data_IF_548075655163
#
_entry.id   IF_548075655163
#
_cell.length_a   1.000
_cell.length_b   1.000
_cell.length_c   1.000
_cell.angle_alpha   90.00
_cell.angle_beta   90.00
_cell.angle_gamma   90.00
#
_symmetry.space_group_name_H-M   'P 1'
#
loop_
_entity.id
_entity.type
_entity.pdbx_description
1 polymer ?
#
# COMPACT_ATOMS: atom_id res chain seq x y z
N UNK A 1 -19.64 -8.82 -16.90
CA UNK A 1 -18.85 -7.69 -17.45
C UNK A 1 -17.83 -7.01 -16.97
N UNK A 2 -16.87 -7.58 -16.36
CA UNK A 2 -15.84 -6.61 -15.35
C UNK A 2 -14.20 -6.49 -15.97
N UNK A 3 -13.87 -7.36 -16.39
CA UNK A 3 -12.36 -7.51 -17.03
C UNK A 3 -11.89 -5.64 -17.32
N UNK A 4 -12.18 -5.59 -17.85
CA UNK A 4 -11.90 -4.31 -18.52
C UNK A 4 -11.88 -2.68 -17.21
N UNK A 5 -13.33 -2.86 -16.21
CA UNK A 5 -12.59 -2.04 -15.35
C UNK A 5 -11.97 -2.42 -14.03
N UNK A 6 -11.57 -3.77 -14.16
CA UNK A 6 -10.36 -3.84 -13.11
C UNK A 6 -8.88 -3.23 -13.76
N UNK A 7 -8.73 -3.65 -14.77
CA UNK A 7 -7.62 -3.45 -15.38
C UNK A 7 -7.05 -1.57 -15.80
N UNK A 8 -8.27 -1.31 -15.45
CA UNK A 8 -8.24 0.45 -15.73
C UNK A 8 -8.60 1.05 -14.29
N UNK A 9 -9.32 0.37 -13.63
CA UNK A 9 -8.68 0.50 -11.93
C UNK A 9 -7.10 0.47 -11.46
N UNK A 10 -6.90 -0.42 -11.86
CA UNK A 10 -5.46 -0.85 -11.53
C UNK A 10 -3.90 0.21 -12.19
N UNK A 11 -5.05 0.62 -13.54
CA UNK A 11 -3.66 1.54 -14.11
C UNK A 11 -3.72 2.68 -13.46
N UNK A 12 -5.27 3.27 -12.80
CA UNK A 12 -5.44 4.60 -12.09
C UNK A 12 -4.79 4.44 -10.94
N UNK A 13 -5.00 3.47 -10.31
CA UNK A 13 -4.17 3.66 -9.27
C UNK A 13 -2.47 3.48 -8.78
N UNK A 14 -2.02 3.17 -9.76
CA UNK A 14 -0.59 3.09 -10.36
C UNK A 14 -0.52 4.18 -10.96
N UNK A 15 -1.34 4.75 -11.47
CA UNK A 15 -0.77 6.11 -11.99
C UNK A 15 -0.75 7.03 -10.91
N UNK A 16 -1.88 7.10 -9.77
CA UNK A 16 -1.91 7.97 -8.67
C UNK A 16 -0.60 7.61 -7.68
N UNK A 17 -0.08 6.45 -7.57
CA UNK A 17 0.71 5.95 -7.00
C UNK A 17 2.73 6.86 -7.49
N UNK A 18 2.50 6.63 -8.87
CA UNK A 18 3.73 7.42 -10.07
C UNK A 18 3.57 8.81 -8.98
N UNK A 19 2.58 9.67 -9.79
CA UNK A 19 2.11 10.91 -8.77
C UNK A 19 2.17 11.06 -7.77
N UNK A 20 2.04 10.37 -6.78
CA UNK A 20 2.03 10.54 -5.08
C UNK A 20 3.72 10.81 -4.97
N UNK A 21 4.65 9.65 -5.45
CA UNK A 21 5.86 9.91 -5.68
C UNK A 21 6.67 11.10 -6.20
N UNK A 22 6.29 11.33 -7.56
CA UNK A 22 6.69 12.42 -8.41
C UNK A 22 6.23 13.91 -7.52
N UNK A 23 5.19 13.89 -6.57
CA UNK A 23 4.76 14.79 -5.94
C UNK A 23 5.24 15.16 -4.74
N UNK A 24 5.74 13.96 -3.87
CA UNK A 24 6.76 13.99 -3.23
C UNK A 24 8.53 14.31 -3.42
N UNK A 25 8.46 14.37 -4.60
CA UNK A 25 10.56 14.43 -5.26
C UNK A 25 10.21 15.60 -5.05
N UNK A 26 9.14 16.31 -5.34
CA UNK A 26 8.91 18.02 -6.30
C UNK A 26 8.58 19.03 -5.15
N UNK A 27 7.70 18.34 -4.02
CA UNK A 27 7.15 19.52 -2.96
C UNK A 27 8.21 19.26 -1.79
N UNK A 28 8.69 18.61 -1.55
CA UNK A 28 9.98 18.42 -0.29
C UNK A 28 10.82 19.47 -0.78
N UNK A 29 11.18 19.13 -1.44
CA UNK A 29 12.60 20.74 -1.62
C UNK A 29 12.11 21.66 -1.36
N UNK A 30 10.95 21.59 -2.59
CA UNK A 30 10.27 23.36 -1.90
C UNK A 30 9.75 23.82 -0.89
N UNK A 31 9.11 23.00 -0.18
CA UNK A 31 8.60 23.13 1.14
C UNK A 31 10.09 23.79 2.01
N UNK A 32 10.99 23.40 1.92
CA UNK A 32 12.15 23.74 2.75
C UNK A 32 12.80 25.28 2.35
N UNK A 33 12.74 25.29 0.92
CA UNK A 33 12.93 26.60 0.66
C UNK A 33 12.37 28.13 0.93
N UNK A 34 10.78 27.57 1.07
CA UNK A 34 9.51 28.17 1.19
C UNK A 34 9.83 29.04 2.22
N UNK A 35 9.98 30.65 2.04
CA UNK A 35 9.76 31.60 3.20
C UNK A 35 8.02 31.76 3.66
N UNK A 36 7.44 31.63 2.62
CA UNK A 36 5.90 32.35 2.73
C UNK A 36 5.41 30.98 3.58
N UNK A 37 4.26 31.04 4.31
CA UNK A 37 3.77 30.51 5.55
C UNK A 37 2.88 29.86 4.18
N UNK A 38 1.84 30.22 3.91
CA UNK A 38 0.28 29.67 2.99
C UNK A 38 1.20 29.02 1.88
N UNK A 39 1.97 28.99 1.58
CA UNK A 39 2.15 28.30 0.34
C UNK A 39 3.56 27.05 1.02
N UNK A 40 3.69 26.63 2.15
CA UNK A 40 4.25 26.15 2.58
C UNK A 40 2.99 24.91 3.06
N UNK A 41 2.12 25.34 3.66
CA UNK A 41 1.27 24.54 3.85
C UNK A 41 0.57 23.87 2.53
N UNK A 42 -0.07 24.45 1.44
CA UNK A 42 -0.05 24.11 0.53
C UNK A 42 0.82 22.93 -0.22
N UNK A 43 2.36 23.25 -0.47
CA UNK A 43 2.92 22.23 -0.92
C UNK A 43 3.48 21.23 0.20
N UNK A 44 2.89 21.31 1.27
CA UNK A 44 3.38 20.05 2.22
C UNK A 44 1.95 19.31 2.24
N UNK A 45 0.46 19.05 1.99
CA UNK A 45 -0.51 18.51 1.74
C UNK A 45 -0.93 18.68 0.37
N UNK A 46 -0.35 19.20 -0.33
CA UNK A 46 0.12 18.17 -2.22
C UNK A 46 -0.42 16.73 -2.37
N UNK A 47 0.75 16.15 -1.51
CA UNK A 47 0.82 14.16 -1.26
C UNK A 47 -0.66 14.02 -1.21
N UNK A 48 -1.35 14.70 -0.32
CA UNK A 48 -2.79 14.07 -0.01
C UNK A 48 -3.91 13.35 -1.09
N UNK A 49 -3.34 14.47 -2.16
CA UNK A 49 -4.67 14.58 -3.07
C UNK A 49 -4.52 13.36 -3.84
N UNK A 50 -3.50 12.72 -4.18
CA UNK A 50 -3.37 11.11 -5.18
C UNK A 50 -3.77 9.95 -4.45
N UNK A 51 -3.51 10.35 -2.46
CA UNK A 51 -4.15 9.52 -1.74
C UNK A 51 -5.49 9.61 -1.77
N UNK A 52 -5.72 10.72 -1.82
CA UNK A 52 -7.66 10.84 -1.90
C UNK A 52 -8.25 10.42 -3.46
N UNK A 53 -7.80 10.52 -3.65
CA UNK A 53 -8.06 9.97 -5.34
C UNK A 53 -8.09 8.43 -4.96
N UNK A 54 -6.81 7.82 -4.84
CA UNK A 54 -6.82 6.32 -4.33
C UNK A 54 -8.43 5.62 -3.57
N UNK A 55 -8.08 6.44 -2.45
CA UNK A 55 -9.16 6.28 -1.38
C UNK A 55 -10.96 6.59 -2.29
N UNK A 56 -10.71 7.41 -3.60
CA UNK A 56 -12.04 7.93 -3.54
C UNK A 56 -12.20 6.40 -4.82
N UNK A 57 -11.07 5.99 -5.55
CA UNK A 57 -11.41 4.87 -6.41
C UNK A 57 -11.80 3.71 -5.77
N UNK A 58 -11.10 3.54 -4.57
CA UNK A 58 -11.37 2.49 -3.41
C UNK A 58 -13.08 2.27 -3.42
N UNK A 59 -13.30 3.45 -2.97
CA UNK A 59 -15.19 3.46 -2.76
C UNK A 59 -16.04 2.92 -3.50
N UNK A 60 -15.55 3.92 -5.07
CA UNK A 60 -16.03 3.25 -6.09
C UNK A 60 -15.98 2.17 -6.37
N UNK A 61 -15.30 1.21 -6.20
CA UNK A 61 -14.80 -0.54 -5.93
C UNK A 61 -15.89 -1.24 -5.31
N UNK A 62 -16.03 -0.50 -3.81
CA UNK A 62 -16.51 -1.24 -3.38
C UNK A 62 -18.27 -1.10 -3.30
N UNK A 63 -18.51 0.02 -3.79
CA UNK A 63 -20.10 0.14 -4.00
C UNK A 63 -20.49 -0.55 -5.22
N UNK A 64 -19.80 -0.75 -6.21
CA UNK A 64 -20.13 -1.76 -7.22
C UNK A 64 -19.89 -2.91 -6.95
N UNK A 65 -19.18 -2.93 -6.01
CA UNK A 65 -19.39 -4.92 -6.02
C UNK A 65 -20.62 -5.88 -5.16
N UNK A 66 -20.40 -7.13 -5.26
CA UNK A 66 -21.50 -7.38 -4.53
C UNK A 66 -21.77 -7.50 -2.81
N UNK A 67 -22.37 -8.07 -2.39
CA UNK A 67 -23.05 -7.82 -0.85
C UNK A 67 -21.33 -9.15 -0.15
N UNK A 68 -21.38 -9.94 -0.82
CA UNK A 68 -20.25 -10.13 -0.35
C UNK A 68 -19.04 -9.77 -0.35
N UNK A 69 -18.65 -9.38 -1.39
CA UNK A 69 -17.35 -8.16 -1.84
C UNK A 69 -17.50 -7.20 -0.34
N UNK A 70 -18.38 -6.38 -0.57
CA UNK A 70 -18.90 -5.10 0.27
C UNK A 70 -18.61 -5.87 1.95
N UNK A 71 -18.97 -6.99 2.16
CA UNK A 71 -18.82 -7.50 3.35
C UNK A 71 -17.59 -8.11 3.97
N UNK A 72 -16.79 -8.45 3.07
CA UNK A 72 -15.23 -8.62 3.15
C UNK A 72 -14.79 -7.68 2.92
N UNK A 73 -14.97 -6.32 2.24
CA UNK A 73 -14.13 -5.19 3.05
C UNK A 73 -14.77 -4.52 4.03
N UNK A 74 -15.50 -4.05 4.58
CA UNK A 74 -16.35 -3.90 5.61
C UNK A 74 -15.71 -4.76 6.97
N UNK A 75 -15.68 -6.06 6.87
CA UNK A 75 -14.46 -6.78 7.70
C UNK A 75 -13.46 -6.29 7.87
N UNK A 76 -12.34 -6.55 6.83
CA UNK A 76 -11.27 -5.86 6.54
C UNK A 76 -10.89 -4.77 6.90
N UNK A 77 -11.77 -3.66 6.61
CA UNK A 77 -11.21 -2.37 7.16
C UNK A 77 -11.72 -2.24 8.81
N UNK A 78 -12.83 -3.03 9.58
CA UNK A 78 -12.90 -2.60 10.52
C UNK A 78 -11.71 -3.37 11.54
N UNK A 79 -11.26 -4.32 11.37
CA UNK A 79 -10.32 -5.08 11.75
C UNK A 79 -9.09 -4.48 11.57
N UNK A 80 -8.59 -3.88 10.63
CA UNK A 80 -7.28 -2.77 10.67
C UNK A 80 -7.57 -1.74 11.10
N UNK A 81 -8.83 -0.97 11.58
CA UNK A 81 -9.26 0.39 11.74
C UNK A 81 -9.11 0.03 13.42
N UNK A 82 -9.31 -0.89 14.18
CA UNK A 82 -9.54 -1.75 15.37
C UNK A 82 -7.71 -2.16 15.94
N UNK A 83 -7.06 -2.77 15.16
CA UNK A 83 -5.84 -2.70 15.28
C UNK A 83 -4.71 -1.03 15.31
N UNK A 84 -5.27 -0.71 14.45
CA UNK A 84 -4.37 0.73 14.34
C UNK A 84 -4.48 1.76 15.42
N UNK A 85 -5.90 1.65 15.47
CA UNK A 85 -6.66 2.80 16.54
C UNK A 85 -6.21 1.77 18.24
N UNK A 86 -5.90 0.58 18.30
CA UNK A 86 -5.18 -0.19 19.51
C UNK A 86 -3.90 0.37 19.96
N UNK A 87 -2.89 0.48 18.51
CA UNK A 87 -1.94 0.58 18.77
C UNK A 87 -1.30 2.23 18.88
N UNK A 88 -2.42 2.99 18.51
CA UNK A 88 -2.67 4.47 18.42
C UNK A 88 -2.58 5.23 20.56
N UNK A 89 -3.47 4.05 20.52
CA UNK A 89 -4.23 4.48 21.93
C UNK A 89 -2.35 3.92 22.96
N UNK A 90 -2.24 2.84 23.21
CA UNK A 90 -1.13 2.06 23.24
C UNK A 90 0.04 3.15 22.90
N UNK A 91 0.31 3.91 22.25
CA UNK A 91 1.62 4.49 21.85
C UNK A 91 1.61 5.86 22.69
N UNK A 92 -0.05 6.70 22.35
CA UNK A 92 -0.67 7.57 23.27
C UNK A 92 -0.03 7.33 24.12
N UNK A 93 -0.51 6.35 25.53
CA UNK A 93 -0.32 6.32 27.06
C UNK A 93 0.94 6.21 26.75
N UNK A 94 1.85 5.27 26.34
CA UNK A 94 3.46 4.80 26.54
C UNK A 94 3.91 6.77 26.56
N UNK A 95 3.30 7.16 25.27
CA UNK A 95 3.78 8.71 25.17
C UNK A 95 3.33 9.87 26.63
N UNK A 96 2.48 9.52 27.00
CA UNK A 96 2.09 10.77 27.84
C UNK A 96 2.53 10.25 29.51
N UNK A 97 3.05 8.63 29.47
CA UNK A 97 3.83 8.35 30.65
C UNK A 97 5.32 8.63 30.52
N UNK A 98 5.92 9.39 29.24
CA UNK A 98 7.66 9.49 28.80
C UNK A 98 7.98 8.80 28.81
N UNK A 99 7.87 7.08 28.33
CA UNK A 99 8.15 6.11 28.20
C UNK A 99 8.68 6.21 26.76
N UNK A 100 8.12 6.31 25.79
CA UNK A 100 8.66 6.60 24.64
C UNK A 100 8.07 8.20 23.99
N UNK A 101 9.09 8.72 23.64
CA UNK A 101 8.90 9.87 22.40
C UNK A 101 9.11 9.65 21.69
N UNK A 102 7.14 10.26 21.32
CA UNK A 102 6.85 10.36 19.69
C UNK A 102 7.07 11.35 19.18
N UNK A 103 7.39 11.62 18.26
CA UNK A 103 7.24 12.60 17.07
C UNK A 103 6.18 12.42 15.97
N UNK A 104 6.12 14.13 15.16
CA UNK A 104 4.60 13.66 14.46
C UNK A 104 4.93 13.27 12.87
N UNK A 105 6.34 13.00 12.83
CA UNK A 105 6.32 12.01 11.95
C UNK A 105 5.89 10.43 11.90
N UNK A 106 5.28 10.13 13.34
CA UNK A 106 4.66 8.76 13.43
C UNK A 106 2.88 8.91 12.60
N UNK A 107 2.28 10.12 12.47
CA UNK A 107 0.98 10.25 11.47
C UNK A 107 1.49 9.79 9.93
N UNK A 108 2.38 9.60 9.83
CA UNK A 108 2.58 9.28 8.17
C UNK A 108 2.70 7.44 7.92
N UNK A 109 2.71 7.49 9.32
CA UNK A 109 3.22 5.58 9.46
C UNK A 109 1.57 5.04 9.23
N UNK A 110 0.61 5.75 9.93
CA UNK A 110 -0.75 5.61 10.58
C UNK A 110 -1.29 5.34 9.47
N UNK A 111 -1.24 5.57 8.11
CA UNK A 111 -2.49 5.56 6.91
C UNK A 111 -1.49 4.04 6.06
N UNK A 112 0.10 3.75 5.84
CA UNK A 112 0.37 2.90 5.00
C UNK A 112 0.18 1.44 6.42
N UNK A 113 0.33 1.60 7.71
CA UNK A 113 -0.09 0.12 8.72
C UNK A 113 -1.64 0.05 8.76
N UNK A 114 -2.33 1.22 8.14
CA UNK A 114 -3.83 0.52 7.75
C UNK A 114 -4.26 -0.01 6.65
N UNK A 115 -3.57 0.49 5.86
CA UNK A 115 -3.55 -0.11 4.62
C UNK A 115 -3.11 -1.47 4.57
N UNK A 116 -1.91 -2.48 5.50
CA UNK A 116 -1.40 -3.27 5.23
C UNK A 116 -2.25 -3.96 6.25
N UNK A 117 -2.76 -3.40 7.64
CA UNK A 117 -3.45 -4.35 8.06
C UNK A 117 -4.90 -4.68 7.02
N UNK A 118 -5.43 -3.69 6.57
CA UNK A 118 -6.53 -4.11 5.70
C UNK A 118 -5.94 -5.61 4.78
N UNK A 119 -4.98 -5.23 3.87
CA UNK A 119 -4.70 -6.09 2.93
C UNK A 119 -4.33 -7.37 3.34
N UNK A 120 -4.17 -7.51 4.99
CA UNK A 120 -3.92 -8.83 5.45
C UNK A 120 -5.28 -9.38 6.13
N UNK A 121 -5.87 -7.87 6.86
CA UNK A 121 -7.64 -8.84 7.11
C UNK A 121 -7.99 -9.49 5.94
N UNK A 122 -8.06 -8.76 4.53
CA UNK A 122 -9.18 -8.99 3.30
C UNK A 122 -8.82 -10.71 3.37
N UNK A 123 -7.49 -10.92 3.15
CA UNK A 123 -6.84 -12.20 2.48
C UNK A 123 -7.28 -13.35 3.49
N UNK A 124 -7.32 -12.95 4.73
CA UNK A 124 -7.41 -14.06 6.04
C UNK A 124 -8.72 -14.21 5.82
N UNK A 125 -10.11 -12.73 5.79
CA UNK A 125 -11.43 -13.14 5.42
C UNK A 125 -11.63 -14.15 4.23
N UNK A 126 -11.26 -13.69 2.95
CA UNK A 126 -11.27 -14.56 2.01
C UNK A 126 -10.99 -15.89 1.80
N UNK A 127 -9.76 -16.67 2.47
CA UNK A 127 -9.46 -17.58 2.91
C UNK A 127 -10.16 -18.48 3.54
N UNK A 128 -11.07 -17.72 4.63
CA UNK A 128 -12.12 -18.23 5.73
C UNK A 128 -13.23 -19.14 4.67
N UNK A 129 -13.61 -17.59 4.19
CA UNK A 129 -15.02 -18.14 3.55
C UNK A 129 -15.25 -19.47 1.80
N UNK A 130 -14.07 -19.75 1.77
CA UNK A 130 -13.83 -21.02 0.60
C UNK A 130 -13.24 -20.40 -0.44
N UNK A 131 -12.14 -21.10 -0.83
CA UNK A 131 -11.06 -20.84 -2.23
C UNK A 131 -11.73 -20.44 -3.64
N UNK A 132 -13.47 -19.59 -3.80
CA UNK A 132 -13.68 -19.22 -4.62
C UNK A 132 -13.06 -17.82 -4.69
N UNK A 133 -11.73 -17.35 -3.80
CA UNK A 133 -10.67 -16.87 -4.81
C UNK A 133 -9.91 -17.34 -6.16
N UNK A 134 -10.11 -18.55 -6.14
CA UNK A 134 -9.49 -19.76 -6.84
C UNK A 134 -9.93 -19.00 -7.92
N UNK A 135 -11.47 -18.88 -8.13
CA UNK A 135 -12.11 -18.31 -9.34
C UNK A 135 -12.25 -17.41 -9.78
N UNK A 136 -11.49 -16.20 -9.09
CA UNK A 136 -11.24 -14.84 -9.80
C UNK A 136 -9.94 -14.71 -9.35
N UNK A 137 -9.04 -15.59 -10.17
CA UNK A 137 -7.93 -16.08 -10.39
C UNK A 137 -7.45 -15.87 -11.78
N UNK A 138 -7.02 -15.25 -12.99
CA UNK A 138 -6.53 -14.83 -13.78
C UNK A 138 -6.31 -14.01 -14.92
N UNK A 139 -7.50 -13.19 -14.66
CA UNK A 139 -7.70 -12.11 -15.69
C UNK A 139 -7.32 -10.60 -15.42
N UNK A 140 -7.20 -10.33 -14.57
CA UNK A 140 -7.13 -8.66 -13.96
C UNK A 140 -5.66 -8.24 -13.73
N UNK A 141 -4.72 -9.36 -14.39
CA UNK A 141 -3.16 -9.58 -14.22
C UNK A 141 -2.40 -8.64 -15.62
N UNK A 142 -2.29 -7.33 -14.50
CA UNK A 142 -1.45 -6.58 -14.82
C UNK A 142 0.01 -7.57 -14.27
N UNK A 143 0.49 -8.44 -15.51
CA UNK A 143 1.44 -9.71 -15.42
C UNK A 143 2.12 -9.38 -14.18
N UNK A 144 2.41 -9.98 -13.23
CA UNK A 144 3.24 -10.01 -11.83
C UNK A 144 4.87 -9.16 -12.17
N UNK A 145 5.57 -9.52 -13.18
CA UNK A 145 6.75 -8.88 -13.59
C UNK A 145 6.37 -7.21 -13.96
N UNK A 146 5.30 -7.22 -14.48
CA UNK A 146 5.11 -5.15 -14.51
C UNK A 146 4.81 -4.58 -13.62
N UNK A 147 4.17 -5.55 -12.13
CA UNK A 147 3.59 -4.73 -11.01
C UNK A 147 5.05 -4.74 -10.20
N UNK A 148 6.15 -5.71 -10.13
CA UNK A 148 7.41 -5.49 -9.61
C UNK A 148 8.40 -4.83 -10.54
N UNK A 149 8.32 -4.69 -11.77
CA UNK A 149 8.93 -3.50 -12.63
C UNK A 149 8.93 -1.96 -12.34
N UNK A 150 6.95 -2.19 -11.95
CA UNK A 150 6.68 -0.40 -11.70
C UNK A 150 7.02 -0.13 -10.24
N UNK A 151 6.99 -1.29 -9.75
CA UNK A 151 7.67 -1.05 -7.69
C UNK A 151 9.21 -1.01 -7.83
N UNK A 152 9.94 -2.09 -8.96
CA UNK A 152 11.42 -1.78 -8.50
C UNK A 152 11.71 -0.58 -9.17
N UNK A 153 11.33 -0.10 -10.75
CA UNK A 153 11.45 1.43 -11.29
C UNK A 153 11.34 3.21 -10.28
N UNK A 154 10.36 2.43 -9.57
CA UNK A 154 9.61 3.87 -8.47
C UNK A 154 11.05 3.41 -7.72
N UNK A 155 11.56 2.61 -7.14
CA UNK A 155 12.30 2.28 -5.89
C UNK A 155 13.26 2.86 -6.85
N UNK A 156 13.76 2.38 -7.63
CA UNK A 156 15.14 2.72 -8.36
C UNK A 156 15.57 4.33 -8.51
N UNK A 157 13.63 5.00 -9.05
CA UNK A 157 13.89 6.54 -9.39
C UNK A 157 13.74 7.05 -8.01
N UNK A 158 13.21 6.36 -6.96
CA UNK A 158 13.14 7.23 -5.41
C UNK A 158 14.69 7.35 -4.90
N UNK A 159 15.50 5.71 -5.05
CA UNK A 159 16.80 5.55 -4.82
C UNK A 159 18.12 6.54 -5.48
N UNK A 160 17.60 6.66 -6.59
CA UNK A 160 18.70 7.37 -7.25
C UNK A 160 18.19 8.84 -6.62
N UNK A 161 17.31 9.54 -6.62
CA UNK A 161 17.51 10.89 -6.39
C UNK A 161 17.63 11.20 -4.95
N UNK A 162 17.34 9.97 -4.05
CA UNK A 162 17.75 9.89 -2.23
C UNK A 162 19.26 9.80 -2.56
N UNK A 163 19.71 9.47 -3.30
CA UNK A 163 21.66 9.06 -3.48
C UNK A 163 22.05 10.28 -4.22
N UNK A 164 21.31 11.21 -4.87
CA UNK A 164 21.76 12.32 -5.34
C UNK A 164 21.40 13.26 -4.25
N UNK A 165 20.79 13.32 -3.52
CA UNK A 165 19.95 13.94 -2.18
C UNK A 165 21.43 14.21 -0.74
N UNK A 166 21.89 13.15 -0.44
CA UNK A 166 22.70 13.16 0.53
C UNK A 166 22.27 13.43 2.05
N UNK A 167 20.98 13.77 2.29
CA UNK A 167 20.54 14.06 3.68
C UNK A 167 20.17 12.71 4.44
N UNK A 168 20.44 12.74 5.72
CA UNK A 168 20.38 11.66 6.93
C UNK A 168 19.34 10.56 7.27
N UNK A 169 18.12 11.61 7.11
CA UNK A 169 16.64 11.44 7.80
C UNK A 169 16.16 10.46 6.58
N UNK A 170 16.48 11.01 5.08
CA UNK A 170 15.93 10.15 3.69
C UNK A 170 16.58 8.72 3.44
N UNK A 171 17.63 8.36 4.12
CA UNK A 171 18.45 7.04 4.20
C UNK A 171 17.52 5.67 5.50
N UNK A 172 16.92 6.64 6.31
CA UNK A 172 16.32 5.36 7.19
C UNK A 172 15.11 5.03 6.26
N UNK A 173 13.95 6.42 5.94
CA UNK A 173 12.66 5.82 5.57
C UNK A 173 12.73 5.28 4.17
N UNK A 174 13.95 5.43 3.52
CA UNK A 174 14.31 4.39 2.03
C UNK A 174 14.56 3.16 2.14
N UNK A 175 15.20 2.89 3.52
CA UNK A 175 15.76 1.37 3.94
C UNK A 175 14.61 1.01 4.45
N UNK A 176 13.62 1.73 5.24
CA UNK A 176 12.45 1.03 5.55
C UNK A 176 11.17 0.04 4.29
N UNK A 177 11.04 1.21 3.28
CA UNK A 177 10.23 1.09 1.94
C UNK A 177 10.75 -0.10 1.41
N UNK A 178 12.48 -0.10 1.19
CA UNK A 178 12.88 -1.25 0.77
C UNK A 178 12.39 -2.58 1.02
N UNK A 179 12.87 -2.39 2.69
CA UNK A 179 12.39 -3.90 2.88
C UNK A 179 11.12 -4.09 3.03
N UNK A 180 9.90 -3.10 2.90
CA UNK A 180 8.98 -3.46 2.92
C UNK A 180 8.37 -4.41 1.90
N UNK A 181 8.93 -3.34 0.55
CA UNK A 181 8.91 -4.05 -1.02
C UNK A 181 9.67 -5.22 -1.38
N UNK A 182 10.54 -5.65 -0.58
CA UNK A 182 11.55 -7.19 -0.17
C UNK A 182 10.56 -8.05 0.18
N UNK A 183 10.15 -7.60 1.48
CA UNK A 183 9.34 -8.34 1.73
C UNK A 183 7.63 -8.95 0.93
N UNK A 184 7.56 -8.01 0.54
CA UNK A 184 6.21 -8.22 -0.68
C UNK A 184 6.41 -8.95 -1.47
N UNK A 185 7.41 -8.69 -2.01
CA UNK A 185 8.08 -9.67 -3.29
C UNK A 185 8.64 -10.83 -2.70
N UNK A 186 9.29 -11.30 -1.32
CA UNK A 186 9.29 -12.48 -1.39
C UNK A 186 8.29 -13.25 -0.95
N UNK A 187 7.12 -12.49 -0.21
CA UNK A 187 5.87 -12.95 0.22
C UNK A 187 5.17 -13.87 -1.21
N UNK A 188 5.21 -12.40 -2.38
CA UNK A 188 4.12 -12.88 -3.45
C UNK A 188 4.93 -13.67 -4.38
N UNK A 189 6.18 -14.11 -3.87
CA UNK A 189 7.35 -15.33 -4.57
C UNK A 189 7.14 -16.55 -3.95
N UNK A 190 7.26 -16.25 -3.11
CA UNK A 190 7.03 -17.36 -2.32
C UNK A 190 5.31 -18.41 -2.37
N UNK A 191 4.42 -17.58 -2.41
CA UNK A 191 2.96 -17.29 -2.59
C UNK A 191 3.14 -18.29 -4.29
N UNK A 192 3.63 -17.89 -5.08
CA UNK A 192 3.57 -18.23 -6.52
C UNK A 192 4.36 -19.69 -6.53
N UNK A 193 5.43 -19.77 -6.08
CA UNK A 193 6.03 -21.08 -5.86
C UNK A 193 5.49 -22.10 -5.44
N UNK A 194 4.41 -22.06 -4.05
CA UNK A 194 3.89 -22.58 -3.75
C UNK A 194 2.45 -23.31 -4.47
N UNK A 195 1.96 -22.22 -5.37
CA UNK A 195 1.09 -22.41 -5.96
C UNK A 195 1.33 -23.35 -7.14
N UNK A 196 2.61 -23.13 -7.68
CA UNK A 196 3.39 -24.04 -8.52
C UNK A 196 3.89 -25.47 -8.42
N UNK A 197 3.94 -25.95 -7.52
CA UNK A 197 4.24 -26.55 -6.48
C UNK A 197 3.36 -27.38 -6.66
N UNK A 198 1.82 -26.81 -6.28
CA UNK A 198 0.54 -27.15 -5.92
C UNK A 198 -0.06 -28.16 -6.93
N UNK A 199 0.35 -27.03 -8.21
CA UNK A 199 -0.09 -27.68 -9.62
C UNK A 199 0.84 -28.85 -10.77
N UNK A 200 1.60 -28.85 -9.72
CA UNK A 200 2.52 -30.45 -10.54
C UNK A 200 2.47 -31.56 -9.38
N UNK A 201 1.63 -31.49 -8.79
CA UNK A 201 0.86 -33.11 -8.21
C UNK A 201 0.75 -34.11 -9.17
N UNK A 202 1.46 -35.41 -8.75
CA UNK A 202 1.05 -36.36 -9.86
C UNK A 202 -0.19 -36.81 -10.66
N UNK A 203 -0.23 -36.21 -11.69
CA UNK A 203 -1.57 -37.34 -12.13
C UNK A 203 -1.56 -38.86 -12.16
N UNK A 204 -2.21 -38.91 -10.99
CA UNK A 204 -2.65 -40.34 -10.73
C UNK A 204 -3.48 -41.03 -12.04
N UNK A 205 -2.65 -41.68 -12.55
CA UNK A 205 -3.24 -42.42 -13.79
C UNK A 205 -3.09 -43.36 -13.32
N UNK A 206 -4.71 -43.87 -13.33
CA UNK A 206 -5.36 -45.25 -12.81
C UNK A 206 -6.50 -45.13 -13.41
#
# INVERSE_FOLDING_TARGET
MSRFAERRYQRRVALAMVLYVVVLLLAWPLVRSTVSQPLRIVLALLPTLPVLYVIWQMVQRVRHGDELEQRTHLIALGVSTAIVGVASLVGGFLAAAGVVQLDGSILIWVFPVMLLGYQAAQWWVVRHYGNEAACTGDDADMPLRWRMLLAAGLIAVVGWFAFRRRDAFDAGLFMGMAAAVVLVVLVQGIIHWRRRRSASGPSHDA
#
